data_IF_990544272296
#
_entry.id   IF_990544272296
#
_cell.length_a   1.000
_cell.length_b   1.000
_cell.length_c   1.000
_cell.angle_alpha   90.00
_cell.angle_beta   90.00
_cell.angle_gamma   90.00
#
_symmetry.space_group_name_H-M   'P 1'
#
loop_
_entity.id
_entity.type
_entity.pdbx_description
1 polymer ?
#
# COMPACT_ATOMS: atom_id res chain seq x y z
N UNK A 1 -23.39 -7.70 8.40
CA UNK A 1 -23.76 -6.14 9.63
C UNK A 1 -22.21 -6.07 9.91
N UNK A 2 -22.37 -5.20 11.15
CA UNK A 2 -21.29 -4.69 11.41
C UNK A 2 -20.96 -5.19 12.87
N UNK A 3 -19.46 -5.36 12.98
CA UNK A 3 -19.19 -6.24 14.29
C UNK A 3 -18.91 -5.44 15.21
N UNK A 4 -19.24 -5.49 16.43
CA UNK A 4 -18.74 -4.76 17.65
C UNK A 4 -17.22 -4.17 17.95
N UNK A 5 -16.53 -4.76 17.22
CA UNK A 5 -14.91 -4.56 16.82
C UNK A 5 -14.83 -3.23 16.18
N UNK A 6 -15.48 -3.24 14.77
CA UNK A 6 -15.71 -2.59 14.20
C UNK A 6 -16.94 -1.08 14.71
N UNK A 7 -17.83 -1.36 15.24
CA UNK A 7 -18.13 -0.54 16.04
C UNK A 7 -17.51 0.49 16.78
N UNK A 8 -16.90 0.11 17.91
CA UNK A 8 -15.83 -0.07 18.64
C UNK A 8 -14.71 0.93 17.76
N UNK A 9 -14.24 0.42 16.93
CA UNK A 9 -12.90 1.23 15.95
C UNK A 9 -13.63 2.16 14.91
N UNK A 10 -14.77 2.60 14.63
CA UNK A 10 -15.53 3.85 14.10
C UNK A 10 -15.69 4.70 14.53
N UNK A 11 -16.16 4.54 16.04
CA UNK A 11 -16.48 4.92 17.31
C UNK A 11 -15.11 5.77 17.56
N UNK A 12 -14.13 5.28 17.46
CA UNK A 12 -12.64 5.88 18.01
C UNK A 12 -11.84 7.03 17.17
N UNK A 13 -12.32 6.40 15.74
CA UNK A 13 -11.55 6.79 14.69
C UNK A 13 -12.50 8.36 14.01
N UNK A 14 -14.05 8.37 14.83
CA UNK A 14 -14.39 9.79 14.58
C UNK A 14 -14.50 10.52 15.95
N UNK A 15 -14.47 10.02 17.17
CA UNK A 15 -13.67 10.93 18.33
C UNK A 15 -12.17 11.33 17.53
N UNK A 16 -11.21 10.94 17.27
CA UNK A 16 -9.47 11.15 16.52
C UNK A 16 -10.06 12.23 15.44
N UNK A 17 -10.96 12.19 14.77
CA UNK A 17 -11.21 13.14 13.47
C UNK A 17 -11.43 13.74 13.98
N UNK A 18 -13.20 14.03 14.72
CA UNK A 18 -13.54 15.60 15.55
C UNK A 18 -12.27 16.30 15.90
N UNK A 19 -11.17 15.52 16.73
CA UNK A 19 -9.75 16.34 17.75
C UNK A 19 -9.01 16.82 16.93
N UNK A 20 -8.76 16.24 15.73
CA UNK A 20 -8.03 16.65 14.34
C UNK A 20 -8.90 17.90 14.25
N UNK A 21 -10.16 17.98 13.81
CA UNK A 21 -10.99 19.52 13.37
C UNK A 21 -10.47 20.35 14.62
N UNK A 22 -10.72 19.91 15.53
CA UNK A 22 -10.86 20.98 16.65
C UNK A 22 -9.61 21.70 16.95
N UNK A 23 -8.32 21.65 16.08
CA UNK A 23 -6.82 21.87 16.28
C UNK A 23 -7.08 23.01 14.91
N UNK A 24 -6.28 24.02 14.98
CA UNK A 24 -6.35 25.00 13.84
C UNK A 24 -5.38 24.79 12.78
N UNK A 25 -4.04 24.27 13.11
CA UNK A 25 -2.65 23.96 12.65
C UNK A 25 -3.22 22.86 11.89
N UNK A 26 -3.76 21.48 12.42
CA UNK A 26 -4.01 20.17 11.86
C UNK A 26 -5.25 21.03 10.49
N UNK A 27 -6.29 21.42 10.85
CA UNK A 27 -7.54 21.57 9.66
C UNK A 27 -6.83 22.64 8.52
N UNK A 28 -5.54 23.55 8.68
CA UNK A 28 -5.20 24.03 7.56
C UNK A 28 -4.31 22.43 6.77
N UNK A 29 -4.05 21.92 7.40
CA UNK A 29 -2.97 20.65 7.08
C UNK A 29 -3.41 20.31 6.17
N UNK A 30 -4.52 19.11 7.15
CA UNK A 30 -5.65 18.48 6.72
C UNK A 30 -6.38 19.26 4.94
N UNK A 31 -6.52 20.41 4.82
CA UNK A 31 -7.05 21.25 3.73
C UNK A 31 -6.08 21.40 2.52
N UNK A 32 -4.59 21.28 2.82
CA UNK A 32 -3.90 21.27 2.12
C UNK A 32 -3.37 19.47 1.85
N UNK A 33 -3.83 18.74 2.48
CA UNK A 33 -3.74 17.37 1.86
C UNK A 33 -5.12 17.28 0.83
N UNK A 34 -6.54 17.46 0.92
CA UNK A 34 -7.01 17.39 0.46
C UNK A 34 -7.11 18.28 -1.14
N UNK A 35 -6.39 19.06 -1.31
CA UNK A 35 -6.16 20.22 -2.15
C UNK A 35 -4.85 19.39 -3.30
N UNK A 36 -3.72 18.76 -2.55
CA UNK A 36 -3.60 17.90 -3.26
C UNK A 36 -4.23 16.47 -3.88
N UNK A 37 -4.77 15.96 -2.73
CA UNK A 37 -5.39 14.54 -3.29
C UNK A 37 -6.11 14.91 -4.53
N UNK A 38 -7.04 16.07 -4.27
CA UNK A 38 -7.46 16.25 -5.56
C UNK A 38 -7.00 16.97 -6.87
N UNK A 39 -5.41 17.20 -6.70
CA UNK A 39 -4.84 17.16 -8.54
C UNK A 39 -5.53 16.23 -9.18
N UNK A 40 -5.14 16.94 -10.37
CA UNK A 40 -5.60 16.08 -11.96
C UNK A 40 -5.10 14.75 -11.90
N UNK A 41 -3.61 14.56 -11.49
CA UNK A 41 -2.79 13.72 -11.76
C UNK A 41 -2.71 12.41 -10.55
N UNK A 42 -3.25 12.60 -9.19
CA UNK A 42 -3.86 12.10 -8.21
C UNK A 42 -4.99 11.29 -8.29
N UNK A 43 -6.08 12.16 -8.84
CA UNK A 43 -7.28 11.65 -9.36
C UNK A 43 -7.35 10.57 -10.52
N UNK A 44 -6.56 10.89 -11.60
CA UNK A 44 -6.42 9.98 -12.47
C UNK A 44 -5.95 8.66 -12.11
N UNK A 45 -4.51 8.94 -11.41
CA UNK A 45 -4.38 7.76 -10.79
C UNK A 45 -5.16 6.62 -9.95
N UNK A 46 -5.85 7.62 -8.97
CA UNK A 46 -7.31 6.93 -8.39
C UNK A 46 -8.03 5.93 -9.10
N UNK A 47 -8.64 6.86 -10.49
CA UNK A 47 -9.44 6.54 -11.19
C UNK A 47 -8.96 5.22 -11.87
N UNK A 48 -7.69 5.18 -11.92
CA UNK A 48 -7.58 3.72 -12.90
C UNK A 48 -7.40 2.71 -11.74
N UNK A 49 -6.58 3.32 -10.88
CA UNK A 49 -6.78 1.98 -9.49
C UNK A 49 -8.36 1.50 -9.18
N UNK A 50 -9.08 2.40 -9.07
CA UNK A 50 -10.82 2.36 -8.81
C UNK A 50 -11.23 1.41 -10.09
N UNK A 51 -11.13 1.71 -11.49
CA UNK A 51 -11.60 0.87 -11.98
C UNK A 51 -10.93 -0.53 -12.56
N UNK A 52 -9.58 -0.54 -11.87
CA UNK A 52 -8.79 -1.58 -12.16
C UNK A 52 -9.18 -2.80 -11.20
N UNK A 53 -9.52 -2.27 -10.20
CA UNK A 53 -9.95 -2.98 -8.57
C UNK A 53 -11.77 -3.51 -8.80
N UNK A 54 -12.50 -2.47 -9.57
CA UNK A 54 -13.80 -2.87 -10.20
C UNK A 54 -14.04 -3.81 -11.17
N UNK A 55 -13.12 -4.19 -11.89
CA UNK A 55 -12.72 -5.49 -13.13
C UNK A 55 -12.06 -6.38 -12.59
N UNK A 56 -11.70 -6.39 -10.95
CA UNK A 56 -10.92 -7.57 -10.30
C UNK A 56 -12.31 -8.08 -9.08
N UNK A 57 -13.00 -7.30 -9.03
CA UNK A 57 -14.49 -7.57 -8.34
C UNK A 57 -15.34 -8.51 -9.22
N UNK A 58 -15.78 -7.79 -10.46
CA UNK A 58 -16.30 -8.06 -11.18
C UNK A 58 -15.89 -9.58 -12.18
N UNK A 59 -14.71 -9.81 -12.40
CA UNK A 59 -14.24 -11.27 -13.03
C UNK A 59 -14.04 -12.15 -11.54
N UNK A 60 -14.43 -11.97 -10.24
CA UNK A 60 -14.30 -12.66 -9.22
C UNK A 60 -15.67 -13.16 -8.65
N UNK A 61 -16.51 -12.24 -9.17
CA UNK A 61 -18.30 -11.89 -9.23
C UNK A 61 -18.75 -13.29 -9.63
N UNK A 62 -18.29 -13.13 -11.82
CA UNK A 62 -18.26 -14.03 -12.88
C UNK A 62 -18.51 -15.01 -12.27
N UNK A 63 -16.63 -15.55 -11.36
CA UNK A 63 -16.16 -17.00 -11.07
C UNK A 63 -17.06 -17.49 -10.00
N UNK A 64 -18.39 -16.70 -9.00
CA UNK A 64 -19.00 -17.38 -8.27
C UNK A 64 -18.07 -16.92 -6.94
N UNK A 65 -17.02 -16.39 -6.96
CA UNK A 65 -15.94 -16.31 -5.90
C UNK A 65 -16.55 -15.10 -5.03
N UNK A 66 -16.79 -13.80 -5.53
CA UNK A 66 -17.35 -12.73 -4.90
C UNK A 66 -18.77 -12.57 -4.58
N UNK A 67 -19.40 -12.19 -3.37
CA UNK A 67 -20.92 -12.04 -3.18
C UNK A 67 -20.78 -10.70 -2.66
N UNK A 68 -21.96 -10.13 -2.04
CA UNK A 68 -22.21 -8.89 -1.53
C UNK A 68 -22.03 -8.62 0.24
N UNK A 69 -21.64 -10.16 0.18
CA UNK A 69 -20.78 -10.12 2.16
C UNK A 69 -19.70 -9.93 2.38
N UNK A 70 -18.73 -9.92 1.01
CA UNK A 70 -17.36 -9.50 1.02
C UNK A 70 -17.03 -8.14 0.61
N UNK A 71 -18.16 -7.13 0.42
CA UNK A 71 -17.84 -6.03 -0.10
C UNK A 71 -17.07 -5.46 1.04
N UNK A 72 -17.78 -5.68 2.27
CA UNK A 72 -17.01 -5.20 3.51
C UNK A 72 -15.26 -4.92 3.40
N UNK A 73 -14.51 -6.64 3.51
CA UNK A 73 -13.50 -7.18 3.24
C UNK A 73 -12.83 -6.61 2.34
N UNK A 74 -13.58 -6.71 1.31
CA UNK A 74 -12.86 -5.72 0.12
C UNK A 74 -12.57 -4.23 0.15
N UNK A 75 -13.38 -3.16 0.95
CA UNK A 75 -13.04 -1.84 1.23
C UNK A 75 -11.86 -1.68 2.19
N UNK A 76 -12.35 -2.56 3.23
CA UNK A 76 -10.79 -2.82 4.24
C UNK A 76 -9.39 -2.85 3.22
N UNK A 77 -9.56 -3.95 2.48
CA UNK A 77 -8.54 -4.12 1.85
C UNK A 77 -7.86 -3.19 0.86
N UNK A 78 -8.49 -2.71 -0.08
CA UNK A 78 -8.57 -1.19 -0.58
C UNK A 78 -7.62 0.18 0.11
N UNK A 79 -8.30 0.08 1.20
CA UNK A 79 -8.13 1.47 2.29
C UNK A 79 -6.57 1.01 2.83
N UNK A 80 -6.12 -0.06 3.46
CA UNK A 80 -5.44 -0.52 3.91
C UNK A 80 -4.04 -1.09 3.06
N UNK A 81 -4.35 -1.49 2.10
CA UNK A 81 -3.61 -2.17 1.23
C UNK A 81 -3.18 -2.19 0.23
N UNK A 82 -4.36 -1.57 -0.82
CA UNK A 82 -4.21 -1.38 -2.29
C UNK A 82 -3.85 0.07 -2.29
N UNK A 83 -3.98 1.15 -1.30
CA UNK A 83 -3.39 2.60 -1.07
C UNK A 83 -1.79 2.21 -1.03
N UNK A 84 -1.68 1.64 0.44
CA UNK A 84 0.00 1.11 0.43
C UNK A 84 0.73 0.89 -0.31
N UNK A 85 0.37 0.09 -1.12
CA UNK A 85 0.97 -0.69 -2.09
C UNK A 85 1.12 -0.18 -3.53
N UNK A 86 0.23 0.83 -3.93
CA UNK A 86 0.40 1.88 -4.79
C UNK A 86 1.58 3.17 -4.74
N UNK A 87 1.54 3.90 -2.64
CA UNK A 87 2.25 4.75 -2.81
C UNK A 87 4.25 3.70 -2.49
N UNK A 88 3.96 3.14 -1.63
CA UNK A 88 5.74 2.60 -1.39
C UNK A 88 5.97 2.16 -3.01
N UNK A 89 5.14 1.74 -3.89
CA UNK A 89 5.54 2.01 -5.39
C UNK A 89 6.59 2.81 -6.03
N UNK A 90 6.52 4.24 -5.91
CA UNK A 90 6.53 5.27 -6.49
C UNK A 90 8.06 5.50 -5.83
N UNK A 91 8.06 5.91 -4.39
CA UNK A 91 9.50 6.10 -3.90
C UNK A 91 10.53 5.24 -3.99
N UNK A 92 10.38 3.92 -3.93
CA UNK A 92 11.44 2.91 -3.79
C UNK A 92 10.98 1.45 -4.47
N UNK A 93 11.15 1.69 -5.93
CA UNK A 93 10.61 0.40 -6.71
C UNK A 93 11.89 0.01 -6.78
N UNK A 94 11.87 -1.13 -5.92
CA UNK A 94 12.89 -2.24 -5.63
C UNK A 94 13.78 -2.93 -5.73
N UNK A 95 14.51 -3.10 -5.10
CA UNK A 95 16.08 -3.95 -4.70
C UNK A 95 14.92 -5.53 -5.21
N UNK A 96 16.09 -6.42 -5.49
CA UNK A 96 14.94 -7.47 -6.26
C UNK A 96 14.57 -8.06 -4.97
N UNK A 97 13.44 -8.63 -4.97
CA UNK A 97 12.18 -9.53 -4.10
C UNK A 97 11.55 -8.26 -3.35
N UNK A 98 11.54 -7.10 -3.67
CA UNK A 98 10.66 -6.25 -2.57
C UNK A 98 9.39 -6.41 -2.74
N UNK A 99 9.05 -6.51 -4.04
CA UNK A 99 7.17 -6.90 -4.42
C UNK A 99 7.08 -8.01 -3.70
N UNK A 100 7.30 -9.32 -3.95
CA UNK A 100 7.21 -10.52 -3.14
C UNK A 100 7.21 -10.00 -1.62
N UNK A 101 8.30 -9.61 -1.01
CA UNK A 101 8.73 -9.18 0.77
C UNK A 101 7.19 -8.11 0.90
N UNK A 102 6.74 -7.19 0.55
CA UNK A 102 5.99 -6.29 0.98
C UNK A 102 4.55 -7.11 0.66
N UNK A 103 4.21 -7.71 -0.43
CA UNK A 103 3.45 -8.94 -0.19
C UNK A 103 2.88 -9.88 0.60
N UNK A 104 3.87 -10.42 1.08
CA UNK A 104 3.85 -11.45 2.10
C UNK A 104 3.78 -10.47 3.44
N UNK A 105 4.61 -9.37 3.36
CA UNK A 105 4.42 -9.04 4.71
C UNK A 105 2.90 -8.40 5.08
N UNK A 106 2.52 -7.74 3.84
CA UNK A 106 0.57 -6.89 4.00
C UNK A 106 -0.42 -7.68 4.44
N UNK A 107 0.27 -8.78 3.51
CA UNK A 107 -1.18 -10.51 3.97
C UNK A 107 -0.40 -10.93 5.06
N UNK A 108 0.22 -10.98 5.55
CA UNK A 108 0.39 -11.40 7.12
C UNK A 108 -0.39 -10.67 8.28
N UNK A 109 -0.18 -9.46 7.99
CA UNK A 109 -0.63 -8.34 9.14
C UNK A 109 -2.28 -8.50 8.64
N UNK A 110 -2.70 -8.64 7.64
CA UNK A 110 -3.71 -8.65 7.36
C UNK A 110 -4.56 -10.11 7.60
N UNK A 111 -4.31 -10.85 7.85
CA UNK A 111 -4.01 -12.43 7.80
C UNK A 111 -4.57 -13.03 9.16
N UNK A 112 -3.47 -12.01 10.39
CA UNK A 112 -3.36 -11.99 11.47
C UNK A 112 -5.17 -11.34 11.90
N UNK A 113 -5.02 -10.47 11.52
CA UNK A 113 -6.33 -9.29 11.64
C UNK A 113 -7.55 -9.67 11.24
N UNK A 114 -7.60 -10.36 9.98
CA UNK A 114 -8.90 -11.22 9.33
C UNK A 114 -8.81 -12.27 10.23
N UNK A 115 -8.07 -12.97 11.03
CA UNK A 115 -8.57 -14.09 12.44
C UNK A 115 -8.75 -13.42 13.45
N UNK A 116 -8.37 -12.62 13.62
CA UNK A 116 -9.18 -12.00 15.02
C UNK A 116 -10.29 -11.77 15.06
N UNK A 117 -10.33 -10.36 14.26
CA UNK A 117 -11.99 -10.01 13.35
C UNK A 117 -12.92 -10.91 13.56
N UNK A 118 -12.50 -12.28 12.50
CA UNK A 118 -13.53 -13.28 12.43
C UNK A 118 -13.61 -14.39 14.00
N UNK A 119 -12.55 -14.57 14.41
CA UNK A 119 -12.43 -15.63 15.22
C UNK A 119 -13.33 -14.84 16.73
N UNK A 120 -13.46 -13.98 17.16
CA UNK A 120 -14.27 -13.24 18.26
C UNK A 120 -14.16 -11.60 18.18
N UNK A 121 -15.71 -11.39 18.69
CA UNK A 121 -15.88 -9.90 19.03
C UNK A 121 -16.36 -9.72 20.74
N UNK A 122 -15.93 -8.71 21.51
CA UNK A 122 -16.90 -8.78 22.59
C UNK A 122 -18.13 -8.32 22.05
N UNK A 123 -18.99 -8.15 23.59
CA UNK A 123 -19.84 -7.10 23.47
C UNK A 123 -19.29 -5.87 23.12
N UNK A 124 -20.38 -5.04 22.84
CA UNK A 124 -19.91 -3.15 22.43
C UNK A 124 -19.35 -2.68 23.04
N UNK A 125 -19.55 -2.85 24.71
CA UNK A 125 -19.02 -1.77 25.39
C UNK A 125 -17.30 -1.91 25.90
N UNK A 126 -17.23 -3.59 26.71
CA UNK A 126 -16.21 -4.03 26.23
C UNK A 126 -14.94 -3.69 25.00
N UNK A 127 -15.34 -4.04 23.86
CA UNK A 127 -14.71 -3.52 23.15
C UNK A 127 -14.28 -2.14 22.63
N UNK A 128 -15.18 -1.27 23.20
CA UNK A 128 -14.76 0.07 23.36
C UNK A 128 -13.70 0.76 24.22
N UNK A 129 -14.09 -0.17 25.13
CA UNK A 129 -12.77 0.04 25.98
C UNK A 129 -11.65 -0.42 25.63
N UNK A 130 -11.54 -1.33 25.43
CA UNK A 130 -10.45 -2.20 24.72
C UNK A 130 -9.88 -1.48 23.77
N UNK A 131 -10.23 -1.40 22.78
CA UNK A 131 -9.90 -0.25 21.79
C UNK A 131 -9.26 0.94 22.28
N UNK A 132 -9.68 1.71 22.71
CA UNK A 132 -9.36 2.73 23.45
C UNK A 132 -7.99 2.60 24.45
N UNK A 133 -7.61 1.68 25.13
CA UNK A 133 -6.49 1.17 25.67
C UNK A 133 -5.89 1.14 24.50
N UNK A 134 -5.79 0.25 23.68
CA UNK A 134 -4.66 -0.30 22.72
C UNK A 134 -5.00 0.94 21.96
N UNK A 135 -5.39 1.66 21.28
CA UNK A 135 -4.84 2.96 21.15
C UNK A 135 -4.08 3.96 21.94
N UNK A 136 -4.46 4.20 23.06
CA UNK A 136 -3.71 5.22 24.11
C UNK A 136 -2.75 4.78 24.27
N UNK A 137 -2.40 2.85 24.49
CA UNK A 137 -0.58 2.67 24.29
C UNK A 137 -0.25 2.51 23.12
N UNK A 138 -0.73 2.26 21.84
CA UNK A 138 0.20 2.81 20.82
C UNK A 138 0.38 4.20 20.55
N UNK A 139 -0.45 4.89 20.93
CA UNK A 139 -0.07 6.82 21.00
C UNK A 139 1.69 6.90 21.98
N UNK A 140 1.13 6.49 23.35
CA UNK A 140 2.07 6.47 23.95
C UNK A 140 3.38 5.77 23.53
N UNK A 141 3.50 4.74 22.59
CA UNK A 141 4.50 4.23 22.62
C UNK A 141 5.48 4.99 21.39
N UNK A 142 4.22 5.58 20.60
CA UNK A 142 4.76 6.15 19.31
C UNK A 142 5.28 7.47 19.67
N UNK A 143 4.95 8.26 20.61
CA UNK A 143 5.89 9.14 21.33
C UNK A 143 7.06 9.03 21.77
N UNK A 144 6.67 7.96 23.03
CA UNK A 144 8.12 7.45 23.12
C UNK A 144 9.18 7.29 22.31
N UNK A 145 8.67 6.60 21.27
CA UNK A 145 10.28 6.34 20.17
C UNK A 145 10.53 7.66 19.87
N UNK A 146 10.27 9.07 20.05
CA UNK A 146 10.70 9.79 19.09
C UNK A 146 11.94 10.48 20.01
N UNK A 147 12.24 10.29 21.09
CA UNK A 147 13.42 10.40 22.43
C UNK A 147 13.83 9.21 22.39
N UNK A 148 15.38 9.28 22.61
CA UNK A 148 16.16 7.75 23.18
C UNK A 148 15.92 8.25 24.85
N UNK A 149 15.65 9.10 25.21
CA UNK A 149 14.92 9.85 26.98
C UNK A 149 14.32 8.31 27.43
N UNK A 150 12.89 7.88 26.28
CA UNK A 150 11.81 7.61 26.86
C UNK A 150 12.08 5.61 26.09
N UNK A 151 13.13 5.46 26.19
CA UNK A 151 13.40 4.20 25.34
C UNK A 151 12.52 2.97 26.57
N UNK A 152 13.11 3.56 27.79
CA UNK A 152 12.81 2.37 28.93
C UNK A 152 11.09 2.05 28.91
N UNK A 153 10.66 3.24 28.60
CA UNK A 153 9.19 3.35 28.80
C UNK A 153 8.54 2.81 27.02
N UNK A 154 8.98 2.66 26.66
CA UNK A 154 8.73 2.34 25.03
C UNK A 154 8.72 0.90 25.05
N UNK A 155 9.92 0.26 25.74
CA UNK A 155 10.06 -1.35 25.61
C UNK A 155 8.96 -1.85 26.56
N UNK A 156 8.49 -1.13 27.96
CA UNK A 156 7.27 -1.39 28.76
C UNK A 156 6.03 -1.08 27.90
N UNK A 157 5.77 -0.21 27.39
CA UNK A 157 4.51 -0.05 26.93
C UNK A 157 4.46 -1.58 25.65
N UNK A 158 5.86 -1.45 24.54
CA UNK A 158 6.06 -2.29 23.59
C UNK A 158 5.67 -3.77 24.43
N UNK A 159 5.85 -4.25 25.16
CA UNK A 159 5.13 -5.47 25.90
C UNK A 159 4.22 -5.76 26.80
N UNK A 160 3.74 -4.57 26.91
CA UNK A 160 1.95 -4.48 27.64
C UNK A 160 1.42 -4.87 26.36
N UNK A 161 1.58 -3.94 25.35
CA UNK A 161 0.91 -3.95 23.75
C UNK A 161 1.03 -6.13 23.25
N UNK A 162 2.27 -6.13 23.29
CA UNK A 162 2.29 -7.45 23.22
C UNK A 162 1.84 -8.77 23.97
N UNK A 163 1.41 -8.48 25.20
CA UNK A 163 0.81 -9.21 26.19
C UNK A 163 -0.75 -9.31 25.62
N UNK A 164 -1.29 -8.33 25.67
CA UNK A 164 -2.19 -8.08 25.82
C UNK A 164 -2.75 -8.71 24.20
N UNK A 165 -2.25 -8.49 23.31
CA UNK A 165 -2.08 -9.12 22.27
C UNK A 165 -2.38 -10.66 22.26
N UNK A 166 -0.91 -11.06 22.33
CA UNK A 166 -1.45 -12.45 22.86
C UNK A 166 -2.43 -13.13 23.51
N UNK A 167 -3.11 -12.18 24.57
CA UNK A 167 -4.25 -12.72 25.53
C UNK A 167 -5.10 -12.52 24.49
N UNK A 168 -5.94 -12.11 23.34
CA UNK A 168 -6.28 -11.73 22.12
C UNK A 168 -6.52 -12.81 21.42
N UNK A 169 -4.95 -13.54 20.82
CA UNK A 169 -4.80 -14.59 20.27
C UNK A 169 -5.13 -16.13 20.83
N UNK A 170 -4.72 -16.02 21.80
CA UNK A 170 -5.03 -16.79 22.65
C UNK A 170 -6.61 -17.01 22.83
N UNK A 171 -7.09 -16.11 23.32
CA UNK A 171 -9.05 -16.58 23.44
C UNK A 171 -9.31 -16.82 21.88
N UNK A 172 -9.14 -15.90 20.99
CA UNK A 172 -9.66 -16.23 19.46
C UNK A 172 -9.66 -17.38 19.14
N UNK A 173 -8.00 -18.54 19.22
CA UNK A 173 -7.52 -19.99 19.10
C UNK A 173 -8.92 -20.65 19.92
N UNK A 174 -9.09 -20.40 21.38
CA UNK A 174 -9.69 -21.62 22.50
C UNK A 174 -11.08 -21.51 21.67
N UNK A 175 -11.94 -20.37 21.03
CA UNK A 175 -13.16 -19.75 20.79
C UNK A 175 -13.50 -20.24 19.86
N UNK A 176 -12.79 -20.67 18.79
CA UNK A 176 -12.30 -21.21 17.26
C UNK A 176 -12.65 -22.46 17.59
N UNK A 177 -11.49 -23.30 18.49
CA UNK A 177 -11.59 -24.47 18.63
C UNK A 177 -12.83 -24.62 19.14
N UNK A 178 -13.71 -24.15 20.03
CA UNK A 178 -15.20 -24.33 20.56
C UNK A 178 -16.13 -24.51 20.07
N UNK A 179 -15.90 -23.53 18.56
CA UNK A 179 -17.05 -23.14 17.58
C UNK A 179 -16.86 -23.28 15.79
N UNK A 180 -15.47 -24.45 15.78
CA UNK A 180 -14.92 -24.74 14.46
C UNK A 180 -15.68 -25.05 13.49
N UNK A 181 -17.38 -25.05 13.99
CA UNK A 181 -18.41 -25.02 12.56
C UNK A 181 -18.85 -23.86 12.10
N UNK A 182 -18.86 -22.98 12.89
CA UNK A 182 -18.69 -21.17 12.72
C UNK A 182 -17.46 -21.01 11.38
N UNK A 183 -16.60 -21.59 12.11
CA UNK A 183 -15.84 -20.86 11.63
C UNK A 183 -14.91 -21.29 10.49
N UNK A 184 -15.63 -22.75 10.03
CA UNK A 184 -15.06 -23.87 9.03
C UNK A 184 -15.90 -23.48 8.11
N UNK A 185 -17.06 -22.29 8.08
CA UNK A 185 -17.55 -21.96 7.06
C UNK A 185 -16.80 -21.28 5.17
N UNK A 186 -17.64 -21.93 4.32
CA UNK A 186 -17.25 -21.14 3.34
C UNK A 186 -17.26 -19.90 3.10
N UNK A 187 -18.03 -19.33 3.80
CA UNK A 187 -17.82 -17.53 3.59
C UNK A 187 -16.85 -17.18 4.69
N UNK A 188 -16.65 -18.05 6.06
CA UNK A 188 -15.88 -17.17 6.45
C UNK A 188 -14.33 -17.58 5.55
N UNK A 189 -13.98 -18.89 4.85
CA UNK A 189 -12.60 -19.22 4.36
C UNK A 189 -12.51 -17.86 3.28
N UNK A 190 -13.84 -17.73 2.09
CA UNK A 190 -13.82 -16.78 1.37
C UNK A 190 -13.57 -15.10 1.47
N UNK A 191 -13.85 -14.73 3.05
CA UNK A 191 -12.97 -13.59 3.79
C UNK A 191 -11.71 -13.95 3.76
N UNK A 192 -11.48 -14.73 4.10
CA UNK A 192 -9.97 -14.91 4.75
C UNK A 192 -8.82 -14.79 3.62
N UNK A 193 -9.21 -15.24 2.34
CA UNK A 193 -7.91 -15.93 0.69
C UNK A 193 -8.76 -14.35 0.42
N UNK A 194 -10.12 -13.61 0.38
CA UNK A 194 -9.96 -13.07 -0.49
C UNK A 194 -8.91 -11.51 -0.53
N UNK A 195 -8.53 -10.85 0.46
CA UNK A 195 -7.46 -10.13 0.92
C UNK A 195 -5.92 -10.64 -0.03
N UNK A 196 -5.74 -11.73 -0.05
CA UNK A 196 -4.77 -12.95 -0.65
C UNK A 196 -4.46 -12.40 -2.42
N UNK A 197 -5.99 -12.91 -2.37
CA UNK A 197 -6.30 -13.09 -4.29
C UNK A 197 -6.45 -11.33 -4.38
N UNK A 198 -6.73 -11.05 -4.04
CA UNK A 198 -6.80 -9.10 -4.27
C UNK A 198 -5.61 -9.04 -4.84
N UNK A 199 -4.59 -9.18 -3.60
CA UNK A 199 -3.40 -8.84 -3.62
C UNK A 199 -2.74 -9.27 -4.35
N UNK A 200 -2.80 -10.32 -5.08
CA UNK A 200 -1.86 -11.08 -6.26
C UNK A 200 -2.71 -10.20 -7.44
N UNK A 201 -3.57 -9.84 -7.92
CA UNK A 201 -4.62 -9.82 -8.87
C UNK A 201 -4.45 -8.03 -9.18
N UNK A 202 -3.87 -7.74 -7.89
CA UNK A 202 -3.61 -6.35 -7.87
C UNK A 202 -2.53 -5.87 -8.27
N UNK A 203 -1.03 -6.94 -8.11
CA UNK A 203 0.48 -6.58 -8.18
C UNK A 203 0.55 -6.35 -9.75
N UNK A 204 -0.17 -6.85 -11.02
CA UNK A 204 -0.07 -6.25 -12.55
C UNK A 204 -0.21 -4.44 -12.56
N UNK A 205 -1.08 -4.19 -12.14
CA UNK A 205 -1.33 -2.45 -11.74
C UNK A 205 -0.24 -1.62 -11.07
N UNK A 206 0.39 -2.53 -9.96
CA UNK A 206 1.40 -2.10 -9.27
C UNK A 206 2.64 -2.12 -9.65
N UNK A 207 2.73 -2.93 -10.52
CA UNK A 207 3.67 -3.09 -11.82
C UNK A 207 4.02 -1.86 -12.81
N UNK A 208 2.79 -2.08 -13.28
CA UNK A 208 2.47 -1.08 -14.64
C UNK A 208 2.65 0.54 -14.20
N UNK A 209 2.20 0.73 -12.85
CA UNK A 209 2.60 1.97 -12.00
C UNK A 209 3.57 2.20 -11.83
N UNK A 210 4.48 1.70 -11.49
CA UNK A 210 6.11 1.42 -11.21
C UNK A 210 6.68 1.76 -12.55
N UNK A 211 6.26 1.34 -13.68
CA UNK A 211 6.89 1.27 -14.83
C UNK A 211 6.73 2.99 -15.17
N UNK A 212 5.44 3.49 -15.50
CA UNK A 212 5.19 4.71 -15.59
C UNK A 212 5.75 5.78 -15.45
N UNK A 213 5.74 5.56 -13.79
CA UNK A 213 6.92 6.35 -12.68
C UNK A 213 8.14 6.55 -13.46
N UNK A 214 8.84 5.39 -13.40
CA UNK A 214 10.27 5.52 -14.18
C UNK A 214 10.19 6.02 -14.89
N UNK A 215 9.27 5.74 -16.58
CA UNK A 215 9.37 6.22 -17.56
C UNK A 215 9.03 8.04 -17.48
N UNK A 216 8.34 8.84 -16.28
CA UNK A 216 7.82 10.11 -16.57
C UNK A 216 9.10 10.35 -15.80
N UNK A 217 9.66 9.95 -14.88
CA UNK A 217 10.85 10.40 -14.17
C UNK A 217 11.91 10.63 -15.56
N UNK A 218 12.31 10.00 -16.13
CA UNK A 218 13.40 9.60 -17.08
C UNK A 218 12.84 11.04 -17.96
N UNK A 219 11.59 11.18 -18.34
CA UNK A 219 11.21 12.11 -19.21
C UNK A 219 10.90 13.94 -18.71
N UNK A 220 10.88 13.48 -17.35
CA UNK A 220 10.80 14.93 -16.73
C UNK A 220 12.30 15.79 -16.76
N UNK A 221 13.38 14.42 -16.49
CA UNK A 221 14.48 14.94 -16.07
C UNK A 221 14.90 15.30 -17.48
N UNK A 222 15.15 15.05 -18.66
CA UNK A 222 14.83 15.28 -20.25
C UNK A 222 14.01 16.62 -20.78
N UNK A 223 13.42 16.67 -20.11
CA UNK A 223 12.49 18.09 -20.55
C UNK A 223 12.73 18.91 -19.99
N UNK A 224 13.75 19.05 -18.77
CA UNK A 224 14.53 20.26 -18.04
C UNK A 224 15.98 20.74 -18.47
N UNK A 225 16.00 20.39 -19.88
CA UNK A 225 17.36 20.51 -20.55
C UNK A 225 16.74 20.99 -21.86
N UNK A 226 17.30 22.27 -21.61
CA UNK A 226 17.01 23.53 -23.11
C UNK A 226 17.24 22.94 -24.62
N UNK A 227 18.54 22.35 -24.34
CA UNK A 227 19.34 21.54 -25.68
C UNK A 227 18.51 20.25 -26.14
N UNK A 228 17.74 19.55 -25.48
CA UNK A 228 16.82 18.40 -25.68
C UNK A 228 15.52 18.96 -26.12
N UNK A 229 15.73 18.82 -27.99
CA UNK A 229 14.49 18.83 -28.51
C UNK A 229 13.23 17.88 -28.13
N UNK A 230 11.99 18.41 -28.94
CA UNK A 230 10.66 17.17 -28.57
C UNK A 230 10.89 16.39 -29.37
N UNK A 231 12.00 16.12 -30.58
CA UNK A 231 12.24 14.83 -31.72
C UNK A 231 13.25 14.06 -30.81
N UNK A 232 14.28 14.97 -30.48
CA UNK A 232 14.74 13.88 -29.65
C UNK A 232 14.66 13.16 -28.01
N UNK A 233 13.96 13.82 -26.89
CA UNK A 233 13.44 13.01 -26.37
C UNK A 233 12.05 11.75 -26.57
N UNK A 234 11.77 12.11 -27.95
CA UNK A 234 10.90 10.84 -28.17
C UNK A 234 11.82 9.80 -28.73
N UNK A 235 12.86 10.27 -29.61
CA UNK A 235 13.72 9.77 -29.54
C UNK A 235 14.19 8.31 -28.96
N UNK A 236 14.71 8.79 -27.55
CA UNK A 236 15.32 8.62 -26.72
C UNK A 236 14.75 7.97 -25.49
N UNK A 237 13.47 8.01 -25.44
CA UNK A 237 12.06 7.41 -24.47
C UNK A 237 11.94 6.06 -25.26
N UNK A 238 11.84 6.12 -26.64
CA UNK A 238 11.38 5.11 -27.58
C UNK A 238 12.54 3.93 -27.39
N UNK A 239 13.87 4.40 -27.72
CA UNK A 239 14.88 3.73 -27.48
C UNK A 239 15.42 3.29 -26.04
N UNK A 240 15.04 3.67 -24.98
CA UNK A 240 15.03 3.23 -23.81
C UNK A 240 13.91 2.20 -24.02
N UNK A 241 12.62 2.34 -24.23
CA UNK A 241 11.65 1.36 -24.06
C UNK A 241 11.96 -0.18 -24.93
N UNK A 242 12.27 0.41 -26.23
CA UNK A 242 12.71 -1.15 -26.90
C UNK A 242 13.56 -1.49 -26.00
N UNK A 243 15.05 -1.15 -25.13
CA UNK A 243 16.02 -1.92 -24.78
C UNK A 243 15.39 -2.54 -23.62
N UNK A 244 14.76 -1.64 -22.72
CA UNK A 244 14.28 -2.39 -21.48
C UNK A 244 12.73 -2.90 -21.17
N UNK A 245 12.06 -2.39 -22.21
CA UNK A 245 11.10 -3.05 -22.47
C UNK A 245 10.50 -2.84 -21.18
N UNK A 246 9.58 -3.90 -20.39
CA UNK A 246 8.62 -4.06 -19.54
C UNK A 246 10.22 -4.83 -18.22
N UNK A 247 11.18 -5.04 -18.43
CA UNK A 247 12.09 -5.17 -17.46
C UNK A 247 11.98 -3.85 -16.37
N UNK A 248 11.65 -4.07 -15.01
CA UNK A 248 11.74 -2.97 -14.12
C UNK A 248 12.82 -2.71 -13.72
N UNK A 249 13.55 -4.11 -13.38
CA UNK A 249 15.32 -3.78 -12.40
C UNK A 249 15.75 -3.52 -13.52
N UNK A 250 15.90 -3.79 -14.53
CA UNK A 250 17.30 -3.53 -15.57
C UNK A 250 17.02 -1.53 -15.99
N UNK A 251 15.53 -0.83 -16.28
CA UNK A 251 15.36 0.57 -16.61
C UNK A 251 15.38 1.17 -15.03
N UNK A 252 15.41 1.04 -13.91
CA UNK A 252 16.15 1.31 -12.74
C UNK A 252 17.19 1.39 -12.66
N UNK A 253 18.36 0.47 -12.68
CA UNK A 253 19.04 0.39 -12.77
C UNK A 253 19.80 1.11 -13.70
N UNK A 254 19.51 1.76 -14.80
CA UNK A 254 19.80 2.44 -15.63
C UNK A 254 19.37 3.81 -15.53
N UNK A 255 17.81 3.76 -14.88
CA UNK A 255 17.66 5.58 -14.32
C UNK A 255 18.57 5.82 -13.18
N UNK A 256 19.10 5.31 -12.80
CA UNK A 256 20.28 5.45 -11.59
C UNK A 256 21.61 6.24 -11.88
N UNK A 257 22.16 5.17 -12.78
CA UNK A 257 23.32 5.09 -13.36
C UNK A 257 24.21 5.55 -14.47
N UNK A 258 22.95 5.41 -15.10
CA UNK A 258 23.43 5.90 -16.61
C UNK A 258 22.71 7.23 -16.85
N UNK A 259 21.89 7.13 -16.29
CA UNK A 259 20.78 8.27 -17.11
C UNK A 259 21.37 9.86 -16.87
N UNK A 260 22.24 9.92 -16.19
CA UNK A 260 23.32 11.41 -15.90
C UNK A 260 24.09 11.15 -17.05
N UNK A 261 24.74 10.11 -17.53
CA UNK A 261 25.67 10.21 -18.78
C UNK A 261 25.04 10.13 -19.95
N UNK A 262 23.47 9.35 -20.09
CA UNK A 262 22.64 10.06 -20.87
C UNK A 262 22.38 11.37 -21.68
N UNK A 263 22.16 11.88 -20.06
CA UNK A 263 21.61 13.28 -20.27
C UNK A 263 22.55 14.19 -20.98
N UNK A 264 23.68 14.23 -21.05
CA UNK A 264 24.80 14.81 -21.31
C UNK A 264 25.35 15.04 -23.08
N UNK A 265 24.43 13.94 -23.58
CA UNK A 265 24.54 14.13 -24.82
C UNK A 265 23.65 14.73 -25.67
N UNK A 266 23.93 15.63 -26.28
CA UNK A 266 23.47 16.65 -27.65
C UNK A 266 22.82 16.35 -28.68
N UNK A 267 23.29 15.02 -29.27
CA UNK A 267 23.13 15.07 -31.14
C UNK A 267 22.03 13.61 -30.85
N UNK A 268 21.50 13.32 -31.65
CA UNK A 268 20.65 11.78 -32.34
C UNK A 268 22.37 10.78 -32.11
N UNK A 269 22.86 10.97 -32.91
CA UNK A 269 24.62 10.10 -33.42
C UNK A 269 25.22 9.88 -31.92
N UNK A 270 25.05 11.25 -30.97
CA UNK A 270 25.59 10.69 -29.61
C UNK A 270 24.81 9.26 -28.88
N UNK A 271 23.61 9.49 -28.78
CA UNK A 271 22.53 8.87 -28.19
C UNK A 271 22.62 7.35 -28.73
N UNK A 272 22.43 7.58 -30.66
CA UNK A 272 22.56 6.15 -31.22
C UNK A 272 24.03 5.25 -30.93
N UNK A 273 24.85 6.17 -30.92
CA UNK A 273 26.40 5.55 -30.29
C UNK A 273 26.65 5.36 -28.94
N UNK A 274 25.65 5.81 -27.92
CA UNK A 274 26.16 5.24 -26.84
C UNK A 274 24.97 3.71 -26.40
N UNK A 275 24.04 4.17 -27.45
CA UNK A 275 22.82 2.63 -27.31
C UNK A 275 23.60 1.59 -27.93
N UNK A 276 24.50 1.41 -29.24
CA UNK A 276 25.33 0.27 -29.79
C UNK A 276 26.01 0.24 -28.84
N UNK A 277 27.20 1.02 -28.26
CA UNK A 277 28.52 0.48 -27.21
C UNK A 277 27.93 -0.33 -26.36
N UNK A 278 26.53 0.06 -25.43
CA UNK A 278 26.39 -0.35 -24.29
C UNK A 278 25.08 -1.40 -24.27
N UNK A 279 24.88 -2.19 -25.98
CA UNK A 279 24.55 -3.58 -26.42
C UNK A 279 25.06 -4.26 -26.44
N UNK A 280 26.96 -4.18 -26.63
CA UNK A 280 27.95 -5.28 -26.61
C UNK A 280 28.26 -5.92 -25.30
N UNK A 281 27.90 -5.58 -24.17
CA UNK A 281 28.21 -5.53 -22.76
C UNK A 281 27.16 -6.23 -22.14
N UNK A 282 26.30 -7.17 -22.53
CA UNK A 282 25.14 -7.98 -21.86
C UNK A 282 26.21 -9.64 -22.27
#
# INVERSE_FOLDING_TARGET
MFTNRELAISFWLIVLFVFFLVNKGTRESLSNVFKVLCSKIILCVFSIMFIYIAGIIYFLFILGYWDTNLTKDTLIWVTFTAFALLFNSTDKALQEGFFKRKVIESIKIIVVIQFIANAYTFRLLPEIILTFVLVFLGALQAVASFEEKYKQVEKLITTLISILGLMIFANAIHLTVKDFHTFGSLDTLKSFLLPIILTVLYLPLVYCMSLYTIYDHINARLKMKSYIDKKLRRYIIRNIFLKYHFKLHSLRKFQTHSLLNLVKFRSREEVKQYFHKNVVRI
#
